data_IF_337339583934
#
_entry.id   IF_337339583934
#
_cell.length_a   1.000
_cell.length_b   1.000
_cell.length_c   1.000
_cell.angle_alpha   90.00
_cell.angle_beta   90.00
_cell.angle_gamma   90.00
#
_symmetry.space_group_name_H-M   'P 1'
#
loop_
_entity.id
_entity.type
_entity.pdbx_description
1 polymer ?
#
# COMPACT_ATOMS: atom_id res chain seq x y z
N UNK A 1 -11.43 -22.07 -14.79
CA UNK A 1 -10.10 -21.07 -14.63
C UNK A 1 -10.38 -21.06 -12.98
N UNK A 2 -8.69 -21.61 -12.67
CA UNK A 2 -8.81 -22.26 -11.20
C UNK A 2 -8.91 -21.29 -10.13
N UNK A 3 -9.61 -21.55 -9.12
CA UNK A 3 -9.39 -21.00 -7.59
C UNK A 3 -8.31 -21.24 -6.42
N UNK A 4 -6.98 -21.29 -7.40
CA UNK A 4 -5.82 -21.80 -6.53
C UNK A 4 -5.24 -20.93 -5.89
N UNK A 5 -5.66 -19.85 -6.00
CA UNK A 5 -4.88 -18.38 -5.56
C UNK A 5 -5.34 -18.05 -4.34
N UNK A 6 -6.28 -18.45 -3.98
CA UNK A 6 -7.32 -18.33 -2.58
C UNK A 6 -6.73 -18.78 -1.26
N UNK A 7 -6.01 -20.42 -1.31
CA UNK A 7 -5.51 -21.28 -0.68
C UNK A 7 -4.11 -20.95 0.05
N UNK A 8 -3.41 -20.43 -0.57
CA UNK A 8 -2.27 -19.71 -0.12
C UNK A 8 -2.04 -18.69 0.93
N UNK A 9 -2.68 -17.93 0.88
CA UNK A 9 -2.85 -16.96 1.94
C UNK A 9 -3.19 -17.87 3.59
N UNK A 10 -4.57 -17.94 3.50
CA UNK A 10 -4.59 -18.63 5.15
C UNK A 10 -3.72 -19.41 5.65
N UNK A 11 -2.96 -20.28 4.88
CA UNK A 11 -2.29 -21.24 5.48
C UNK A 11 -1.07 -21.18 5.89
N UNK A 12 -0.49 -19.95 5.73
CA UNK A 12 0.93 -19.79 6.35
C UNK A 12 1.28 -18.33 7.85
N UNK A 13 0.23 -18.37 8.38
CA UNK A 13 0.12 -17.19 9.51
C UNK A 13 -0.22 -17.24 10.82
N UNK A 14 -0.18 -19.19 10.78
CA UNK A 14 -0.29 -19.20 12.36
C UNK A 14 1.29 -19.54 12.96
N UNK A 15 1.71 -18.60 13.87
CA UNK A 15 2.57 -18.56 14.38
C UNK A 15 3.25 -17.17 15.22
N UNK A 16 2.82 -17.15 16.65
CA UNK A 16 2.98 -16.00 17.07
C UNK A 16 3.89 -15.42 16.89
N UNK A 17 3.64 -13.91 17.57
CA UNK A 17 4.82 -13.16 18.26
C UNK A 17 3.99 -11.63 18.79
N UNK A 18 3.98 -11.79 20.12
CA UNK A 18 3.20 -10.58 20.90
C UNK A 18 4.58 -9.38 21.05
N UNK A 19 3.50 -8.20 20.17
CA UNK A 19 4.69 -7.19 20.82
C UNK A 19 3.28 -5.95 20.72
N UNK A 20 2.87 -5.89 22.03
CA UNK A 20 2.08 -4.37 22.33
C UNK A 20 3.07 -3.17 22.15
N UNK A 21 2.78 -2.10 21.50
CA UNK A 21 3.45 -0.99 21.08
C UNK A 21 2.30 0.07 20.54
N UNK A 22 2.07 0.39 22.34
CA UNK A 22 0.83 2.10 22.15
C UNK A 22 1.77 3.06 22.23
N UNK A 23 1.87 3.68 21.27
CA UNK A 23 2.27 5.30 21.21
C UNK A 23 1.10 6.09 20.21
N UNK A 24 0.64 7.20 21.32
CA UNK A 24 -0.02 8.03 20.81
C UNK A 24 -0.27 8.62 19.32
N UNK A 25 -1.73 9.53 18.71
CA UNK A 25 -1.58 10.16 17.99
C UNK A 25 -0.51 11.20 17.77
N UNK A 26 0.77 11.77 17.00
CA UNK A 26 1.17 12.74 16.94
C UNK A 26 0.93 12.86 15.84
N UNK A 27 -0.35 14.23 15.60
CA UNK A 27 -0.90 15.48 14.51
C UNK A 27 0.83 15.87 14.32
N UNK A 28 1.35 15.11 13.13
CA UNK A 28 2.55 15.80 12.32
C UNK A 28 2.46 16.13 11.02
N UNK A 29 2.24 17.53 10.91
CA UNK A 29 2.55 17.90 9.61
C UNK A 29 3.97 17.63 8.88
N UNK A 30 4.21 17.21 7.54
CA UNK A 30 4.59 17.72 6.85
C UNK A 30 6.11 17.41 7.43
N UNK A 31 6.68 16.50 7.70
CA UNK A 31 8.37 17.01 7.97
C UNK A 31 9.64 15.43 6.87
N UNK A 32 10.40 15.84 6.64
CA UNK A 32 10.84 15.69 5.98
C UNK A 32 11.45 14.08 5.11
N UNK A 33 10.78 13.56 4.20
CA UNK A 33 10.59 12.50 3.77
C UNK A 33 12.05 11.88 3.84
N UNK A 34 12.21 10.55 4.46
CA UNK A 34 13.63 9.63 4.63
C UNK A 34 13.84 9.42 3.15
N UNK A 35 14.80 9.75 2.39
CA UNK A 35 15.61 8.94 0.99
C UNK A 35 14.98 8.42 1.26
N UNK A 36 14.42 6.57 1.96
CA UNK A 36 14.43 5.50 2.13
C UNK A 36 13.03 5.34 1.67
N UNK A 37 11.73 6.62 2.35
CA UNK A 37 10.49 6.77 1.99
C UNK A 37 10.39 7.24 0.49
N UNK A 38 11.61 8.59 0.13
CA UNK A 38 10.96 8.74 -1.02
C UNK A 38 11.27 7.51 -2.17
N UNK A 39 12.12 6.62 -2.55
CA UNK A 39 12.68 5.15 -3.15
C UNK A 39 11.49 4.30 -3.03
N UNK A 40 10.82 4.63 -2.18
CA UNK A 40 9.43 3.37 -1.81
C UNK A 40 8.32 3.89 -1.97
N UNK A 41 8.31 5.11 -2.50
CA UNK A 41 7.15 6.13 -2.82
C UNK A 41 6.83 5.38 -4.22
N UNK A 42 8.00 6.41 -4.65
CA UNK A 42 8.74 5.81 -6.29
C UNK A 42 8.64 4.81 -6.80
N UNK A 43 8.49 2.97 -5.99
CA UNK A 43 8.36 2.19 -6.38
C UNK A 43 6.72 1.47 -6.03
N UNK A 44 5.78 2.16 -5.10
CA UNK A 44 4.52 2.20 -5.01
C UNK A 44 4.04 2.62 -6.03
N UNK A 45 4.42 3.91 -6.38
CA UNK A 45 3.81 4.47 -7.87
C UNK A 45 4.26 3.50 -8.84
N UNK A 46 5.09 3.33 -9.62
CA UNK A 46 5.69 1.97 -10.74
C UNK A 46 4.65 1.16 -10.41
N UNK A 47 4.92 0.53 -9.14
CA UNK A 47 3.76 -1.03 -9.11
C UNK A 47 2.83 -1.06 -8.83
N UNK A 48 1.84 0.29 -9.02
CA UNK A 48 0.65 0.39 -9.46
C UNK A 48 0.40 0.96 -10.86
N UNK A 49 1.06 0.58 -11.90
CA UNK A 49 1.12 1.31 -12.98
C UNK A 49 1.84 2.81 -13.28
N UNK A 50 1.83 3.16 -12.31
CA UNK A 50 2.75 5.29 -12.55
C UNK A 50 1.16 6.01 -12.55
N UNK A 51 1.55 7.15 -12.05
CA UNK A 51 0.65 8.53 -11.86
C UNK A 51 -0.64 8.24 -12.48
N UNK A 52 -0.36 8.23 -14.16
CA UNK A 52 -1.52 8.30 -14.90
C UNK A 52 -2.32 6.41 -14.52
N UNK A 53 -2.35 5.59 -14.60
CA UNK A 53 -3.00 4.16 -13.73
C UNK A 53 -3.74 4.70 -12.94
N UNK A 54 -3.26 5.50 -11.29
CA UNK A 54 -4.27 5.89 -10.30
C UNK A 54 -5.17 6.98 -10.88
N UNK A 55 -6.60 6.49 -10.23
CA UNK A 55 -7.44 7.29 -10.33
C UNK A 55 -7.46 8.12 -9.04
N UNK A 56 -7.27 7.02 -7.44
CA UNK A 56 -7.59 8.26 -5.85
C UNK A 56 -6.67 7.16 -5.13
N UNK A 57 -6.33 7.35 -4.61
CA UNK A 57 -5.14 6.42 -3.62
C UNK A 57 -6.41 7.09 -2.24
N UNK A 58 -6.82 6.09 -1.54
CA UNK A 58 -7.29 6.00 0.13
C UNK A 58 -6.46 5.31 1.08
N UNK A 59 -6.47 5.39 1.97
CA UNK A 59 -6.40 4.58 3.51
C UNK A 59 -7.49 4.12 4.42
N UNK A 60 -7.48 3.12 4.80
CA UNK A 60 -7.78 2.68 5.68
C UNK A 60 -6.68 2.40 7.01
N UNK A 61 -7.45 2.14 8.34
CA UNK A 61 -5.98 1.80 9.35
C UNK A 61 -4.74 0.98 9.06
N UNK A 62 -5.46 -0.41 8.13
CA UNK A 62 -4.38 -1.40 7.89
C UNK A 62 -3.86 -1.69 6.31
N UNK A 63 -4.80 -0.68 5.79
CA UNK A 63 -4.80 -1.27 4.12
C UNK A 63 -4.49 0.09 3.40
N UNK A 64 -3.90 0.16 1.90
CA UNK A 64 -3.39 1.42 0.91
C UNK A 64 -4.56 0.58 0.28
N UNK A 65 -5.91 1.76 -0.42
CA UNK A 65 -6.46 1.34 -1.39
C UNK A 65 -6.35 2.32 -2.26
N UNK A 66 -6.07 1.26 -3.83
CA UNK A 66 -5.61 2.38 -4.96
C UNK A 66 -6.59 1.86 -6.33
N UNK A 67 -7.89 3.05 -6.18
CA UNK A 67 -8.74 2.72 -7.58
C UNK A 67 -7.38 3.47 -8.71
N UNK A 68 -7.45 2.05 -9.83
CA UNK A 68 -6.85 2.36 -10.76
C UNK A 68 -7.54 2.09 -12.49
N UNK A 69 -6.86 2.52 -13.07
CA UNK A 69 -7.61 2.71 -14.69
C UNK A 69 -7.67 1.19 -15.30
N UNK A 70 -6.65 0.80 -15.47
CA UNK A 70 -5.86 -0.49 -15.57
C UNK A 70 -5.07 -1.64 -14.75
N UNK A 71 -6.25 -2.79 -14.49
CA UNK A 71 -5.10 -3.39 -13.35
C UNK A 71 -3.82 -4.56 -14.31
N UNK A 72 -4.00 -4.20 -15.28
CA UNK A 72 -2.56 -5.00 -16.22
C UNK A 72 -1.46 -4.54 -16.50
N UNK A 73 -1.83 -3.35 -15.42
CA UNK A 73 -0.97 -2.32 -15.34
C UNK A 73 -0.17 -2.52 -13.80
N UNK A 74 -0.56 -3.12 -13.04
CA UNK A 74 -0.66 -3.47 -11.52
C UNK A 74 0.57 -4.64 -11.37
N UNK A 75 1.80 -4.42 -10.65
CA UNK A 75 2.10 -5.10 -10.73
C UNK A 75 2.11 -5.79 -8.64
N UNK A 76 1.32 -6.76 -8.46
CA UNK A 76 1.15 -7.17 -7.35
C UNK A 76 2.32 -7.88 -6.44
N UNK A 77 3.53 -9.03 -7.31
CA UNK A 77 4.61 -9.17 -6.92
C UNK A 77 5.65 -7.84 -6.60
N UNK A 78 5.71 -6.79 -7.11
CA UNK A 78 6.38 -5.70 -6.82
C UNK A 78 6.11 -5.17 -5.45
N UNK A 79 3.98 -4.99 -5.30
CA UNK A 79 3.70 -4.31 -3.90
C UNK A 79 4.20 -5.35 -2.84
N UNK A 80 4.23 -6.42 -3.00
CA UNK A 80 4.55 -7.51 -1.51
C UNK A 80 6.10 -7.31 -1.88
N UNK A 81 6.75 -7.25 -2.42
CA UNK A 81 8.55 -6.97 -2.05
C UNK A 81 8.70 -4.86 -1.59
N UNK A 82 7.98 -4.42 -2.00
CA UNK A 82 7.97 -2.71 -1.56
C UNK A 82 7.38 -2.86 0.13
N UNK A 83 6.54 -4.54 0.95
CA UNK A 83 6.54 -4.20 2.08
C UNK A 83 4.88 -4.74 2.44
N UNK A 84 4.16 -4.80 1.22
CA UNK A 84 2.88 -5.25 1.46
C UNK A 84 2.77 -6.76 1.79
N UNK A 85 1.70 -7.27 3.10
CA UNK A 85 1.63 -8.13 3.75
C UNK A 85 0.61 -9.35 2.52
N UNK A 86 0.15 -8.65 2.04
CA UNK A 86 -0.92 -8.74 1.33
C UNK A 86 -1.71 -7.86 -0.02
N UNK A 87 -2.12 -8.50 -1.35
CA UNK A 87 -2.42 -7.32 -2.40
C UNK A 87 -3.85 -8.26 -2.55
N UNK A 88 -5.24 -7.45 -2.57
CA UNK A 88 -6.61 -8.24 -2.49
C UNK A 88 -7.06 -6.96 -3.57
N UNK A 89 -7.23 -7.80 -4.87
CA UNK A 89 -8.00 -6.68 -5.77
C UNK A 89 -9.14 -6.88 -6.39
N UNK A 90 -10.18 -6.07 -5.91
CA UNK A 90 -11.89 -6.08 -6.41
C UNK A 90 -12.04 -5.20 -7.40
N UNK A 91 -12.70 -5.29 -8.26
CA UNK A 91 -12.39 -4.44 -9.52
C UNK A 91 -11.52 -3.75 -9.85
N UNK A 92 -11.95 -2.84 -9.84
CA UNK A 92 -10.73 -1.92 -10.14
C UNK A 92 -9.77 -1.17 -9.13
N UNK A 93 -10.43 -1.70 -8.17
CA UNK A 93 -9.54 -1.69 -6.64
C UNK A 93 -8.51 -2.51 -6.42
N UNK A 94 -7.30 -1.76 -5.97
CA UNK A 94 -6.07 -2.62 -5.50
C UNK A 94 -6.25 -2.09 -3.79
N UNK A 95 -6.23 -3.25 -3.08
CA UNK A 95 -6.07 -3.24 -1.72
C UNK A 95 -4.41 -3.85 -0.97
N UNK A 96 -3.42 -3.01 -0.97
CA UNK A 96 -2.31 -3.60 -0.43
C UNK A 96 -2.58 -3.38 0.97
N UNK A 97 -2.00 -4.65 2.34
CA UNK A 97 -2.42 -4.52 3.33
C UNK A 97 -0.96 -4.02 3.72
N UNK A 98 -0.36 -2.84 4.47
CA UNK A 98 0.73 -2.49 5.07
C UNK A 98 0.86 -2.05 6.53
N UNK A 99 -0.43 -2.65 7.33
CA UNK A 99 -0.78 -2.27 8.06
C UNK A 99 -0.67 -0.91 8.94
N UNK A 100 -0.30 -0.88 10.28
CA UNK A 100 0.02 0.72 10.21
C UNK A 100 0.32 1.63 9.52
N UNK A 101 1.32 1.16 8.71
CA UNK A 101 1.85 2.39 7.90
C UNK A 101 1.11 2.65 6.56
N UNK A 102 0.07 1.92 6.67
CA UNK A 102 -1.14 2.52 5.59
C UNK A 102 -1.58 4.01 5.01
N UNK A 103 -1.70 4.42 6.38
CA UNK A 103 -2.21 5.72 6.70
C UNK A 103 -0.54 6.73 6.33
N UNK A 104 -0.12 6.52 6.74
CA UNK A 104 1.41 7.20 6.38
C UNK A 104 2.03 7.11 4.77
N UNK A 105 2.01 5.82 4.13
CA UNK A 105 2.24 5.78 2.75
C UNK A 105 0.87 6.86 2.21
N UNK A 106 0.20 6.66 2.29
CA UNK A 106 -1.48 7.31 1.46
C UNK A 106 -1.08 8.83 1.62
N UNK A 107 -0.21 9.31 3.25
CA UNK A 107 -0.28 10.94 3.43
C UNK A 107 0.94 10.83 2.08
N UNK A 108 1.94 10.35 1.97
CA UNK A 108 3.51 10.72 1.56
C UNK A 108 3.15 10.92 0.04
N UNK A 109 2.04 9.37 -0.93
CA UNK A 109 1.70 9.54 -1.90
C UNK A 109 0.94 10.59 -2.30
N UNK A 110 0.25 11.22 -1.14
CA UNK A 110 -0.82 12.21 -1.86
C UNK A 110 0.41 13.58 -2.03
N UNK A 111 1.52 13.59 -0.41
CA UNK A 111 2.10 14.96 -0.57
C UNK A 111 3.16 15.26 -1.56
N UNK A 112 3.76 13.65 -2.43
CA UNK A 112 4.42 13.93 -3.41
C UNK A 112 4.15 14.14 -4.62
N UNK A 113 2.70 13.18 -4.80
CA UNK A 113 2.41 13.18 -6.05
C UNK A 113 1.36 14.00 -6.75
N UNK A 114 0.02 13.75 -5.68
CA UNK A 114 -1.33 14.74 -6.05
C UNK A 114 -1.42 16.08 -5.31
N UNK A 115 -0.22 16.68 -4.96
CA UNK A 115 -1.01 17.80 -4.02
C UNK A 115 -0.69 19.12 -5.56
N UNK A 116 -1.30 19.76 -5.45
CA UNK A 116 -1.32 20.72 -6.72
C UNK A 116 -0.33 21.77 -6.07
N UNK A 117 1.07 21.64 -6.80
CA UNK A 117 2.20 23.01 -7.06
C UNK A 117 1.80 24.11 -7.40
#
# INVERSE_FOLDING_TARGET
MSLKAFKHYFSRHGAAKDAEQESSPTDAAAEATDPADGVLLDRLMRDFGGRDNIVQVDACLTRLRVTVKSLAAVDAAGLQQAGAIGVVILGHEVHAIFGTRSDSLRQLLEARFFSPR
#
